data_IF_544452115169
#
_entry.id   IF_544452115169
#
_cell.length_a   1.000
_cell.length_b   1.000
_cell.length_c   1.000
_cell.angle_alpha   90.00
_cell.angle_beta   90.00
_cell.angle_gamma   90.00
#
_symmetry.space_group_name_H-M   'P 1'
#
loop_
_entity.id
_entity.type
_entity.pdbx_description
1 polymer ?
#
# COMPACT_ATOMS: atom_id res chain seq x y z
N UNK A 1 -12.46 14.78 -11.36
CA UNK A 1 -12.20 13.90 -9.61
C UNK A 1 -13.41 13.50 -9.14
N UNK A 2 -13.96 12.23 -9.26
CA UNK A 2 -15.21 12.64 -8.48
C UNK A 2 -14.87 12.11 -6.73
N UNK A 3 -16.01 12.48 -6.58
CA UNK A 3 -15.85 13.10 -4.91
C UNK A 3 -15.82 12.15 -3.77
N UNK A 4 -15.57 10.57 -4.06
CA UNK A 4 -15.97 9.23 -2.91
C UNK A 4 -14.69 9.20 -3.15
N UNK A 5 -13.32 9.44 -3.04
CA UNK A 5 -11.96 8.77 -3.01
C UNK A 5 -12.17 7.25 -3.22
N UNK A 6 -12.18 7.24 -4.25
CA UNK A 6 -12.13 5.45 -4.94
C UNK A 6 -10.95 5.86 -5.49
N UNK A 7 -10.19 4.43 -4.34
CA UNK A 7 -9.57 3.53 -5.34
C UNK A 7 -9.90 3.49 -6.40
N UNK A 8 -8.65 3.67 -7.82
CA UNK A 8 -9.16 3.34 -8.86
C UNK A 8 -9.42 2.10 -9.25
N UNK A 9 -10.37 1.62 -9.89
CA UNK A 9 -11.02 0.09 -10.13
C UNK A 9 -9.48 -0.34 -10.93
N UNK A 10 -8.50 0.25 -10.91
CA UNK A 10 -7.09 -0.45 -12.07
C UNK A 10 -6.78 -0.82 -10.72
N UNK A 11 -6.43 -0.53 -9.63
CA UNK A 11 -5.30 -1.03 -8.39
C UNK A 11 -6.02 -2.84 -8.29
N UNK A 12 -6.81 -2.49 -7.79
CA UNK A 12 -7.28 -3.74 -7.15
C UNK A 12 -7.84 -5.08 -8.62
N UNK A 13 -8.02 -4.28 -9.67
CA UNK A 13 -8.15 -5.28 -10.87
C UNK A 13 -7.09 -5.83 -11.20
N UNK A 14 -5.82 -5.34 -11.64
CA UNK A 14 -4.43 -5.20 -11.48
C UNK A 14 -3.94 -6.62 -10.58
N UNK A 15 -4.53 -6.72 -9.48
CA UNK A 15 -4.43 -7.11 -8.22
C UNK A 15 -4.61 -9.10 -8.75
N UNK A 16 -5.94 -8.80 -8.84
CA UNK A 16 -7.29 -9.83 -9.64
C UNK A 16 -6.58 -10.33 -9.96
N UNK A 17 -5.82 -9.64 -11.49
CA UNK A 17 -5.40 -10.21 -12.67
C UNK A 17 -3.92 -11.02 -12.50
N UNK A 18 -3.01 -10.51 -11.71
CA UNK A 18 -2.24 -11.19 -11.24
C UNK A 18 -2.24 -12.10 -10.35
N UNK A 19 -3.00 -12.26 -9.52
CA UNK A 19 -3.56 -13.55 -9.04
C UNK A 19 -4.56 -14.44 -10.07
N UNK A 20 -4.77 -14.04 -10.98
CA UNK A 20 -5.39 -14.89 -11.64
C UNK A 20 -4.20 -15.61 -12.72
N UNK A 21 -3.50 -14.78 -13.11
CA UNK A 21 -2.37 -15.23 -13.96
C UNK A 21 -1.31 -16.52 -12.87
N UNK A 22 -1.26 -16.37 -11.60
CA UNK A 22 -0.60 -17.36 -10.86
C UNK A 22 -1.14 -18.30 -10.25
N UNK A 23 -2.39 -18.65 -10.73
CA UNK A 23 -2.96 -19.65 -10.37
C UNK A 23 -3.93 -19.65 -9.27
N UNK A 24 -5.12 -18.84 -9.38
CA UNK A 24 -5.51 -18.60 -8.12
C UNK A 24 -5.57 -19.65 -6.43
N UNK A 25 -5.75 -21.30 -7.43
CA UNK A 25 -5.98 -21.74 -6.12
C UNK A 25 -4.92 -22.61 -5.43
N UNK A 26 -3.98 -22.05 -5.52
CA UNK A 26 -2.40 -21.98 -4.50
C UNK A 26 -2.36 -20.66 -3.38
N UNK A 27 -3.13 -19.47 -4.02
CA UNK A 27 -3.53 -18.66 -2.92
C UNK A 27 -4.79 -18.35 -2.17
N UNK A 28 -6.11 -19.80 -2.41
CA UNK A 28 -7.27 -20.53 -2.24
C UNK A 28 -6.87 -20.36 -0.39
N UNK A 29 -5.88 -20.61 0.01
CA UNK A 29 -5.52 -20.91 1.92
C UNK A 29 -4.38 -19.71 2.26
N UNK A 30 -4.86 -18.45 1.85
CA UNK A 30 -3.85 -16.92 1.57
C UNK A 30 -4.55 -16.10 2.21
N UNK A 31 -4.59 -15.67 3.14
CA UNK A 31 -5.22 -14.25 3.65
C UNK A 31 -4.93 -13.01 2.71
N UNK A 32 -5.54 -12.41 2.27
CA UNK A 32 -5.09 -11.08 1.49
C UNK A 32 -5.96 -10.26 2.85
N UNK A 33 -4.99 -9.02 3.39
CA UNK A 33 -5.11 -7.88 4.11
C UNK A 33 -5.14 -6.75 3.20
N UNK A 34 -6.43 -6.21 3.19
CA UNK A 34 -6.28 -4.74 2.95
C UNK A 34 -6.40 -4.06 3.01
N UNK A 35 -5.61 -2.89 3.18
CA UNK A 35 -5.38 -1.31 4.34
C UNK A 35 -6.34 -0.24 3.22
N UNK A 36 -7.43 -0.15 3.84
CA UNK A 36 -8.46 0.31 3.16
C UNK A 36 -7.83 2.02 3.60
N UNK A 37 -8.05 3.29 2.26
CA UNK A 37 -7.64 4.12 2.37
C UNK A 37 -9.24 5.10 1.90
N UNK A 38 -10.54 4.41 1.78
CA UNK A 38 -11.73 4.76 1.50
C UNK A 38 -13.36 4.34 2.84
N UNK A 39 -13.84 5.13 2.67
CA UNK A 39 -14.96 5.28 3.76
C UNK A 39 -15.66 4.11 3.90
N UNK A 40 -16.20 3.38 3.32
CA UNK A 40 -17.00 2.18 2.80
C UNK A 40 -16.25 0.81 2.97
N UNK A 41 -16.55 0.54 3.60
CA UNK A 41 -16.38 -1.00 2.96
C UNK A 41 -17.18 -2.33 2.29
N UNK A 42 -18.48 -1.94 2.72
CA UNK A 42 -19.32 -2.71 1.75
C UNK A 42 -18.98 -2.24 0.00
N UNK A 43 -19.04 -0.96 0.01
CA UNK A 43 -18.60 -0.70 -1.72
C UNK A 43 -17.57 -1.10 -2.36
N UNK A 44 -16.18 -1.71 -1.15
CA UNK A 44 -14.85 -2.19 -1.84
C UNK A 44 -15.13 -4.15 -2.14
N UNK A 45 -15.94 -4.65 -1.27
CA UNK A 45 -16.46 -5.82 -1.20
C UNK A 45 -17.64 -6.10 -2.72
N UNK A 46 -18.33 -5.11 -2.72
CA UNK A 46 -19.10 -5.08 -3.97
C UNK A 46 -18.53 -4.98 -4.88
N UNK A 47 -17.52 -4.12 -5.13
CA UNK A 47 -16.34 -4.09 -6.18
C UNK A 47 -15.44 -4.85 -6.83
N UNK A 48 -15.06 -5.91 -5.39
CA UNK A 48 -14.01 -7.12 -5.81
C UNK A 48 -15.18 -8.25 -6.15
N UNK A 49 -16.67 -8.39 -5.66
CA UNK A 49 -17.36 -8.99 -6.67
C UNK A 49 -17.27 -8.97 -7.64
N UNK A 50 -18.12 -7.81 -8.76
CA UNK A 50 -17.97 -7.07 -9.42
C UNK A 50 -16.90 -7.92 -10.49
N UNK A 51 -15.39 -7.58 -9.65
CA UNK A 51 -14.40 -7.70 -10.86
C UNK A 51 -13.97 -9.27 -11.33
N UNK A 52 -14.54 -10.23 -9.99
CA UNK A 52 -14.27 -11.47 -9.60
C UNK A 52 -15.88 -12.30 -10.90
N UNK A 53 -16.60 -11.79 -10.78
CA UNK A 53 -17.29 -12.11 -11.82
C UNK A 53 -16.92 -11.50 -13.41
N UNK A 54 -16.33 -9.97 -13.29
CA UNK A 54 -15.76 -10.24 -14.82
C UNK A 54 -14.67 -11.08 -15.36
N UNK A 55 -13.77 -11.54 -14.58
CA UNK A 55 -13.07 -12.61 -14.83
C UNK A 55 -13.17 -13.70 -14.39
N UNK A 56 -14.38 -14.44 -14.57
CA UNK A 56 -14.89 -15.60 -14.39
C UNK A 56 -15.00 -16.39 -13.26
N UNK A 57 -14.48 -15.81 -12.22
CA UNK A 57 -14.60 -16.50 -11.36
C UNK A 57 -15.72 -16.39 -9.55
N UNK A 58 -16.87 -15.30 -10.12
CA UNK A 58 -18.12 -14.48 -9.00
C UNK A 58 -18.73 -16.26 -8.93
N UNK A 59 -18.79 -17.31 -9.69
CA UNK A 59 -18.97 -18.61 -8.88
C UNK A 59 -18.48 -19.55 -8.15
N UNK A 60 -16.87 -19.18 -8.00
CA UNK A 60 -16.14 -20.30 -7.53
C UNK A 60 -15.94 -19.36 -5.84
N UNK A 61 -15.51 -18.50 -6.05
CA UNK A 61 -15.02 -17.46 -5.25
C UNK A 61 -15.92 -15.97 -4.60
N UNK A 62 -16.22 -15.63 -3.50
CA UNK A 62 -16.75 -14.50 -3.03
C UNK A 62 -15.69 -13.30 -2.61
N UNK A 63 -15.54 -12.38 -2.13
CA UNK A 63 -14.68 -11.24 -1.89
C UNK A 63 -14.49 -11.43 -0.22
N UNK A 64 -15.58 -12.31 0.66
CA UNK A 64 -15.39 -12.43 2.08
C UNK A 64 -14.42 -13.54 2.52
N UNK A 65 -14.43 -14.68 1.36
CA UNK A 65 -13.27 -15.54 1.37
C UNK A 65 -11.87 -15.17 1.21
N UNK A 66 -11.20 -14.31 0.76
CA UNK A 66 -10.47 -13.91 0.51
C UNK A 66 -9.81 -12.68 1.10
N UNK A 67 -10.70 -11.72 1.60
CA UNK A 67 -10.01 -10.47 1.64
C UNK A 67 -10.37 -10.07 3.23
N UNK A 68 -9.41 -9.52 4.19
CA UNK A 68 -9.64 -9.20 5.66
C UNK A 68 -9.39 -7.61 5.44
N UNK A 69 -10.20 -6.71 5.51
CA UNK A 69 -10.35 -5.15 5.26
C UNK A 69 -10.40 -4.70 6.80
N UNK A 70 -8.70 -3.87 6.23
CA UNK A 70 -8.20 -3.53 7.57
C UNK A 70 -8.50 -2.07 7.29
N UNK A 71 -9.13 -1.34 8.14
CA UNK A 71 -9.84 -0.05 8.40
C UNK A 71 -8.69 0.11 9.95
N UNK A 72 -9.11 2.15 9.75
CA UNK A 72 -8.76 2.92 10.98
C UNK A 72 -6.81 3.35 10.74
N UNK A 73 -6.40 2.94 9.27
CA UNK A 73 -5.32 3.61 9.28
C UNK A 73 -5.09 5.05 8.20
N UNK A 74 -6.00 5.45 7.98
CA UNK A 74 -6.51 6.88 7.00
C UNK A 74 -5.89 7.83 7.09
N UNK A 75 -5.55 7.89 8.16
CA UNK A 75 -5.04 9.08 9.09
C UNK A 75 -5.81 10.56 8.76
N UNK A 76 -5.73 11.64 8.19
CA UNK A 76 -6.06 12.87 7.94
C UNK A 76 -7.24 12.92 6.65
N UNK A 77 -7.09 11.56 5.99
CA UNK A 77 -8.11 11.45 5.20
C UNK A 77 -7.79 11.18 3.73
N UNK A 78 -8.15 11.21 2.77
CA UNK A 78 -7.65 10.90 1.35
C UNK A 78 -7.03 12.28 0.98
N UNK A 79 -5.57 11.81 0.43
CA UNK A 79 -4.59 12.46 -0.19
C UNK A 79 -3.77 13.41 0.49
N UNK A 80 -4.21 13.54 2.07
CA UNK A 80 -3.64 14.48 3.12
C UNK A 80 -2.71 13.23 3.85
N UNK A 81 -1.64 13.83 4.26
CA UNK A 81 -0.39 13.30 5.51
C UNK A 81 -0.37 14.22 6.61
N UNK A 82 0.04 13.34 7.49
CA UNK A 82 0.19 13.82 9.17
C UNK A 82 2.07 13.92 8.73
N UNK A 83 2.60 14.78 9.23
CA UNK A 83 3.74 14.78 9.55
C UNK A 83 4.38 13.26 9.74
N UNK A 84 3.91 12.81 10.63
CA UNK A 84 4.50 11.30 11.18
C UNK A 84 4.30 10.46 10.00
N UNK A 85 3.52 10.40 9.01
CA UNK A 85 3.07 9.87 7.75
C UNK A 85 4.56 10.09 6.92
N UNK A 86 4.48 11.29 7.03
CA UNK A 86 5.63 12.02 5.77
C UNK A 86 7.13 11.58 6.62
N UNK A 87 6.83 11.22 7.79
CA UNK A 87 8.37 10.85 7.88
C UNK A 87 8.48 9.59 7.68
N UNK A 88 7.34 8.78 8.07
CA UNK A 88 7.68 7.39 8.00
C UNK A 88 7.87 7.16 6.38
N UNK A 89 7.49 7.01 5.22
CA UNK A 89 7.73 7.43 3.76
C UNK A 89 9.57 7.80 3.68
N UNK A 90 9.70 8.68 4.36
CA UNK A 90 11.08 8.94 4.33
C UNK A 90 11.97 8.29 4.50
N UNK A 91 12.11 7.62 5.81
CA UNK A 91 12.21 6.77 6.60
C UNK A 91 12.58 5.32 5.67
N UNK A 92 11.84 5.10 5.13
CA UNK A 92 11.37 3.68 4.81
C UNK A 92 12.22 3.97 3.29
N UNK A 93 12.14 5.02 2.54
CA UNK A 93 12.70 5.42 1.16
C UNK A 93 14.45 5.08 0.86
N UNK A 94 14.77 5.91 2.68
CA UNK A 94 16.35 6.30 3.14
C UNK A 94 16.84 4.83 3.46
N UNK A 95 16.11 4.18 3.54
CA UNK A 95 16.70 2.97 4.07
C UNK A 95 16.41 1.42 3.50
N UNK A 96 15.89 2.01 2.62
CA UNK A 96 15.25 0.73 1.87
C UNK A 96 15.39 0.50 -0.06
N UNK A 97 15.59 2.31 -0.36
CA UNK A 97 15.48 2.68 -1.26
C UNK A 97 13.90 2.36 -2.31
N UNK A 98 13.01 1.76 -1.64
CA UNK A 98 11.38 2.39 -1.39
C UNK A 98 11.05 3.32 -1.64
N UNK A 99 10.08 3.85 -2.71
CA UNK A 99 10.05 5.20 -2.68
C UNK A 99 8.05 4.87 -2.72
N UNK A 100 8.21 5.01 -1.69
CA UNK A 100 6.53 5.26 -0.94
C UNK A 100 5.74 6.89 -1.72
N UNK A 101 4.61 6.77 -2.30
CA UNK A 101 3.45 7.92 -2.10
C UNK A 101 2.88 8.63 -0.92
N UNK A 102 2.51 9.59 -0.69
CA UNK A 102 1.86 10.16 0.52
C UNK A 102 0.47 9.64 0.31
N UNK A 103 -0.08 9.40 -0.95
CA UNK A 103 -1.46 9.00 -0.94
C UNK A 103 -2.14 7.83 -0.39
N UNK A 104 -1.39 6.55 -1.52
CA UNK A 104 -2.03 5.31 -1.44
C UNK A 104 -0.85 4.42 -0.23
N UNK A 105 0.53 4.28 -1.49
CA UNK A 105 1.51 3.25 -1.21
C UNK A 105 2.52 3.15 0.64
N UNK A 106 2.29 4.78 0.58
CA UNK A 106 2.63 5.09 1.92
C UNK A 106 1.73 4.85 3.21
N UNK A 107 0.54 5.18 2.99
CA UNK A 107 -0.28 4.56 3.77
C UNK A 107 -0.67 3.32 4.31
N UNK A 108 -0.64 2.39 2.98
CA UNK A 108 -0.66 1.26 3.03
C UNK A 108 0.86 0.58 3.74
N UNK A 109 1.84 0.85 3.15
CA UNK A 109 2.73 0.43 4.42
C UNK A 109 3.12 1.00 5.40
N UNK A 110 2.60 1.94 6.03
CA UNK A 110 2.42 2.85 7.31
C UNK A 110 1.29 1.64 8.09
N UNK A 111 0.05 1.65 7.82
CA UNK A 111 -1.09 0.82 7.72
C UNK A 111 -0.70 -0.44 8.55
N UNK A 112 0.33 -1.46 7.32
CA UNK A 112 0.43 -2.46 7.62
C UNK A 112 1.29 -1.97 9.11
N UNK A 113 2.70 -1.85 8.83
CA UNK A 113 3.86 -1.74 9.89
C UNK A 113 3.08 -1.17 11.50
N UNK A 114 1.87 -0.84 11.33
CA UNK A 114 0.91 -0.40 12.79
C UNK A 114 -0.08 -1.69 13.17
N UNK A 115 -0.35 -2.03 12.13
CA UNK A 115 -1.39 -3.49 12.21
C UNK A 115 -0.20 -4.75 13.03
N UNK A 116 0.66 -5.30 12.42
CA UNK A 116 2.41 -5.73 12.65
C UNK A 116 2.40 -5.15 14.20
N UNK A 117 2.49 -4.59 14.61
CA UNK A 117 2.39 -3.36 15.85
C UNK A 117 1.56 -3.67 16.97
N UNK A 118 0.69 -3.50 16.60
CA UNK A 118 -1.03 -3.62 17.54
C UNK A 118 -1.38 -5.09 17.40
N UNK A 119 -1.80 -5.80 16.80
CA UNK A 119 -2.10 -7.45 16.77
C UNK A 119 -0.69 -7.91 15.87
N UNK A 120 0.43 -8.41 17.00
CA UNK A 120 1.57 -8.97 16.70
C UNK A 120 0.69 -10.48 16.47
N UNK A 121 0.29 -11.32 16.95
CA UNK A 121 -0.33 -12.89 17.38
C UNK A 121 -0.97 -13.03 15.83
N UNK A 122 -1.28 -11.69 15.10
CA UNK A 122 -2.40 -11.93 13.84
C UNK A 122 -1.84 -12.66 12.55
N UNK A 123 -0.64 -12.22 13.06
CA UNK A 123 0.41 -12.41 11.61
C UNK A 123 1.83 -13.28 12.10
N UNK A 124 1.56 -13.90 13.71
CA UNK A 124 2.91 -15.23 13.91
C UNK A 124 2.99 -16.04 12.95
N UNK A 125 4.14 -16.08 12.86
CA UNK A 125 4.74 -17.24 12.06
C UNK A 125 4.65 -17.36 10.62
N UNK A 126 3.88 -15.91 9.79
CA UNK A 126 3.51 -15.56 9.02
C UNK A 126 5.01 -14.85 7.74
N UNK A 127 5.00 -15.18 6.74
CA UNK A 127 5.74 -14.50 5.85
C UNK A 127 4.79 -13.74 5.24
N UNK A 128 5.03 -12.43 4.89
CA UNK A 128 4.21 -11.34 5.06
C UNK A 128 4.92 -10.79 3.31
N UNK A 129 3.62 -10.03 2.59
CA UNK A 129 4.17 -9.77 1.53
C UNK A 129 3.28 -8.59 0.63
N UNK A 130 3.86 -7.41 1.38
CA UNK A 130 3.20 -6.10 0.45
C UNK A 130 3.46 -5.91 -0.71
N UNK A 131 2.00 -5.51 -1.44
CA UNK A 131 2.17 -5.64 -3.11
C UNK A 131 2.03 -3.60 -2.99
N UNK A 132 3.23 -3.26 -3.64
CA UNK A 132 3.74 -1.86 -3.70
C UNK A 132 3.02 -1.45 -5.31
N UNK A 133 1.54 -0.82 -5.64
CA UNK A 133 1.02 -0.56 -6.25
C UNK A 133 1.35 0.32 -7.05
N UNK A 134 2.32 1.31 -6.86
CA UNK A 134 3.16 2.53 -7.64
C UNK A 134 2.66 3.44 -6.69
N UNK A 135 2.45 4.79 -7.59
CA UNK A 135 1.96 5.95 -7.05
C UNK A 135 3.37 6.94 -6.67
N UNK A 136 4.39 6.60 -7.43
CA UNK A 136 5.66 7.69 -7.47
C UNK A 136 5.34 9.12 -7.74
N UNK A 137 4.27 9.18 -8.81
CA UNK A 137 4.22 10.47 -9.71
C UNK A 137 3.31 11.42 -8.64
N UNK A 138 3.03 10.85 -7.22
CA UNK A 138 2.51 11.63 -5.70
C UNK A 138 2.98 12.13 -4.94
N UNK A 139 4.15 12.09 -5.33
CA UNK A 139 5.34 12.94 -5.00
C UNK A 139 5.81 14.21 -5.46
N UNK A 140 5.30 13.77 -7.07
CA UNK A 140 5.08 16.11 -7.58
C UNK A 140 4.56 16.78 -7.76
N UNK A 141 3.45 16.66 -6.31
CA UNK A 141 2.23 17.44 -6.28
C UNK A 141 2.31 18.21 -5.25
N UNK A 142 3.47 18.29 -4.23
CA UNK A 142 4.23 19.32 -3.66
C UNK A 142 3.67 19.03 -1.64
N UNK A 143 2.45 17.75 -1.47
CA UNK A 143 2.48 17.19 -0.52
C UNK A 143 3.87 16.96 0.53
N UNK A 144 4.75 16.48 0.05
CA UNK A 144 5.98 16.41 0.99
C UNK A 144 6.92 17.94 0.96
N UNK A 145 6.27 18.93 0.04
CA UNK A 145 7.09 19.68 0.10
C UNK A 145 7.58 20.31 1.90
N UNK A 146 6.47 20.54 2.51
CA UNK A 146 6.61 20.80 3.96
C UNK A 146 8.01 20.37 4.68
N UNK A 147 8.04 18.79 4.50
CA UNK A 147 9.15 17.94 5.09
C UNK A 147 10.11 18.09 4.44
N UNK A 148 10.13 17.85 2.77
CA UNK A 148 11.63 18.15 1.86
C UNK A 148 12.06 19.30 2.32
N UNK A 149 11.58 20.70 2.31
CA UNK A 149 12.09 21.84 2.19
C UNK A 149 12.82 22.21 3.87
N UNK A 150 12.33 21.69 4.87
CA UNK A 150 13.16 21.75 6.61
C UNK A 150 14.44 21.33 6.40
N UNK A 151 15.12 20.67 5.15
CA UNK A 151 16.03 19.88 5.63
C UNK A 151 17.21 21.17 5.44
N UNK A 152 17.99 21.30 6.47
CA UNK A 152 18.94 22.26 6.46
C UNK A 152 20.27 21.65 5.70
N UNK A 153 20.22 20.58 5.78
CA UNK A 153 21.84 19.69 5.25
C UNK A 153 21.34 18.82 4.25
N UNK A 154 21.63 18.65 2.87
CA UNK A 154 21.31 17.43 2.31
C UNK A 154 22.67 16.50 2.26
N UNK A 155 22.31 15.48 2.78
CA UNK A 155 22.91 14.40 2.59
C UNK A 155 23.88 14.17 1.68
N UNK A 156 25.12 14.00 1.56
CA UNK A 156 25.13 14.10 -0.26
C UNK A 156 24.30 13.03 -0.79
N UNK A 157 24.07 12.80 -2.36
CA UNK A 157 23.51 11.78 -2.83
C UNK A 157 24.56 10.86 -3.09
N UNK A 158 24.98 9.83 -2.06
CA UNK A 158 25.82 8.72 -2.40
C UNK A 158 25.26 8.07 -3.72
N UNK A 159 25.77 8.15 -4.73
CA UNK A 159 25.70 7.05 -6.21
C UNK A 159 25.74 5.78 -5.22
N UNK A 160 25.11 4.77 -5.80
CA UNK A 160 25.16 3.27 -5.51
C UNK A 160 26.79 2.59 -5.79
N UNK A 161 27.49 3.47 -6.90
CA UNK A 161 28.87 2.93 -6.90
C UNK A 161 29.53 3.94 -6.31
N UNK A 162 29.41 4.22 -5.59
CA UNK A 162 30.63 4.70 -4.31
C UNK A 162 30.18 4.30 -2.93
N UNK A 163 29.63 3.44 -2.93
CA UNK A 163 29.51 2.47 -1.60
C UNK A 163 30.57 1.64 -1.61
N UNK A 164 30.82 1.20 -2.31
CA UNK A 164 32.05 0.09 -2.85
C UNK A 164 33.10 0.64 -2.12
N UNK A 165 33.19 2.25 -2.36
CA UNK A 165 34.35 2.59 -1.47
C UNK A 165 34.31 3.00 0.18
N UNK A 166 33.02 2.66 0.71
CA UNK A 166 32.70 3.11 1.89
C UNK A 166 32.90 1.67 2.84
N UNK A 167 32.79 0.94 2.25
CA UNK A 167 33.52 -0.83 2.74
C UNK A 167 34.90 -1.27 2.62
N UNK A 168 36.03 -0.18 3.77
CA UNK A 168 36.91 -0.95 4.51
C UNK A 168 36.96 -1.13 5.82
#
# INVERSE_FOLDING_TARGET
MDKDGYISNGELYQVLKLMRNMKLLEFYNKRIHAITICVNKQSIIDHINDALNEVGLGDSVCADDMIDIVDGYIGLGYGLSTPEEQEFIQSVSRSTGIILDPCYSGKGANGLVQELSSNPDRFQGNRILFIHTGGIFGLFDGKMDSYLKQRKHPEPVVLWKELDDLLI
#
